data_IF_962896891446
#
_entry.id   IF_962896891446
#
_cell.length_a   1.000
_cell.length_b   1.000
_cell.length_c   1.000
_cell.angle_alpha   90.00
_cell.angle_beta   90.00
_cell.angle_gamma   90.00
#
_symmetry.space_group_name_H-M   'P 1'
#
loop_
_entity.id
_entity.type
_entity.pdbx_description
1 polymer ?
#
# COMPACT_ATOMS: atom_id res chain seq x y z
N UNK A 1 -8.61 -2.00 -9.82
CA UNK A 1 -7.31 -2.03 -8.62
C UNK A 1 -6.08 -2.39 -9.41
N UNK A 2 -5.58 -3.40 -10.01
CA UNK A 2 -3.86 -3.03 -10.83
C UNK A 2 -3.91 -1.73 -11.33
N UNK A 3 -4.61 -1.38 -12.01
CA UNK A 3 -4.18 -0.28 -13.07
C UNK A 3 -4.02 0.73 -12.03
N UNK A 4 -4.57 0.98 -11.16
CA UNK A 4 -4.10 2.10 -9.86
C UNK A 4 -3.02 2.18 -9.41
N UNK A 5 -2.49 1.03 -9.15
CA UNK A 5 -0.50 0.00 -8.52
C UNK A 5 0.11 0.70 -9.90
N UNK A 6 -0.29 -0.21 -10.57
CA UNK A 6 1.09 -0.03 -12.11
C UNK A 6 1.18 1.45 -12.30
N UNK A 7 -0.29 2.20 -12.17
CA UNK A 7 -0.13 4.08 -12.01
C UNK A 7 0.94 4.23 -11.11
N UNK A 8 0.73 4.09 -10.06
CA UNK A 8 1.37 4.46 -8.64
C UNK A 8 3.19 4.11 -8.72
N UNK A 9 3.34 3.12 -9.33
CA UNK A 9 4.46 2.61 -9.12
C UNK A 9 5.24 3.76 -10.04
N UNK A 10 4.88 3.84 -11.42
CA UNK A 10 5.23 4.94 -12.32
C UNK A 10 5.47 5.83 -12.14
N UNK A 11 4.84 6.49 -11.03
CA UNK A 11 4.36 7.72 -10.69
C UNK A 11 5.80 7.43 -9.40
N UNK A 12 6.01 6.59 -8.64
CA UNK A 12 6.92 6.67 -7.88
C UNK A 12 8.35 6.34 -8.22
N UNK A 13 8.60 6.42 -9.48
CA UNK A 13 9.93 6.10 -10.24
C UNK A 13 10.52 7.17 -11.16
N UNK A 14 8.75 7.57 -11.66
CA UNK A 14 9.70 8.85 -12.27
C UNK A 14 9.32 10.04 -11.95
N UNK A 15 8.37 10.26 -10.57
CA UNK A 15 8.41 11.53 -10.28
C UNK A 15 8.83 12.03 -8.89
N UNK A 16 8.86 10.31 -8.09
CA UNK A 16 9.83 10.83 -7.08
C UNK A 16 11.49 10.24 -6.81
N UNK A 17 11.55 9.69 -8.20
CA UNK A 17 13.12 9.12 -8.15
C UNK A 17 12.90 7.90 -7.00
N UNK A 18 12.30 7.33 -7.02
CA UNK A 18 12.14 6.65 -5.91
C UNK A 18 13.85 4.75 -6.76
N UNK A 19 14.30 4.52 -5.94
CA UNK A 19 15.22 3.66 -6.54
C UNK A 19 14.25 2.29 -7.02
N UNK A 20 14.81 1.46 -7.86
CA UNK A 20 14.11 0.36 -8.62
C UNK A 20 13.97 -1.00 -7.40
N UNK A 21 14.62 -0.50 -6.51
CA UNK A 21 14.55 -1.75 -5.15
C UNK A 21 13.81 -1.75 -4.12
N UNK A 22 13.49 0.33 -4.16
CA UNK A 22 12.54 0.83 -3.37
C UNK A 22 11.16 0.72 -4.39
N UNK A 23 10.91 0.84 -5.52
CA UNK A 23 9.41 0.55 -6.12
C UNK A 23 9.09 -1.11 -6.00
N UNK A 24 10.05 -2.05 -6.30
CA UNK A 24 10.11 -3.43 -6.05
C UNK A 24 9.38 -3.95 -4.62
N UNK A 25 10.17 -2.93 -3.42
CA UNK A 25 9.51 -3.52 -2.29
C UNK A 25 7.95 -2.73 -2.09
N UNK A 26 8.08 -1.69 -2.33
CA UNK A 26 6.56 -1.32 -2.18
C UNK A 26 5.84 -1.99 -3.14
N UNK A 27 5.88 -2.13 -4.49
CA UNK A 27 5.24 -3.17 -5.31
C UNK A 27 4.20 -4.83 -3.85
N UNK A 28 5.50 -4.99 -3.55
CA UNK A 28 4.89 -6.38 -2.98
C UNK A 28 4.29 -5.76 -1.51
N UNK A 29 4.68 -4.86 -1.08
CA UNK A 29 4.02 -4.17 0.08
C UNK A 29 2.69 -4.43 -0.54
N UNK A 30 2.66 -3.80 -1.09
CA UNK A 30 0.64 -2.47 -1.80
C UNK A 30 -0.03 -4.15 -1.97
N UNK A 31 0.87 -5.00 -2.86
CA UNK A 31 0.29 -6.08 -3.46
C UNK A 31 -0.63 -7.25 -2.39
N UNK A 32 0.56 -7.28 -1.40
CA UNK A 32 0.25 -7.99 0.16
C UNK A 32 -1.19 -7.35 0.94
N UNK A 33 -0.95 -5.84 0.58
CA UNK A 33 -2.06 -5.63 1.50
C UNK A 33 -3.21 -4.94 0.59
N UNK A 34 -3.13 -5.10 -0.72
CA UNK A 34 -4.33 -5.55 -1.94
C UNK A 34 -5.25 -7.16 -1.38
N UNK A 35 -4.27 -8.24 -1.53
CA UNK A 35 -4.60 -9.29 -1.37
C UNK A 35 -5.47 -9.59 -0.04
N UNK A 36 -5.00 -8.93 1.07
CA UNK A 36 -5.33 -8.96 2.51
C UNK A 36 -6.78 -8.19 2.87
N UNK A 37 -7.07 -7.09 2.01
CA UNK A 37 -8.40 -6.43 1.96
C UNK A 37 -9.29 -7.52 0.91
N UNK A 38 -8.61 -7.67 -0.19
CA UNK A 38 -9.81 -8.10 -1.10
C UNK A 38 -10.17 -9.42 -0.36
N UNK A 39 -9.22 -10.20 0.21
CA UNK A 39 -9.93 -11.31 1.18
C UNK A 39 -10.63 -11.14 2.34
N UNK A 40 -11.25 -10.04 2.41
CA UNK A 40 -12.01 -9.47 3.72
C UNK A 40 -13.29 -8.79 2.64
N UNK A 41 -13.40 -8.73 1.55
CA UNK A 41 -14.16 -8.19 0.83
C UNK A 41 -14.32 -6.53 0.75
N UNK A 42 -13.33 -6.02 0.83
CA UNK A 42 -13.60 -4.46 1.09
C UNK A 42 -12.83 -4.22 0.06
N UNK A 43 -13.61 -3.28 -0.41
CA UNK A 43 -12.96 -2.16 -2.14
C UNK A 43 -11.81 -1.27 -1.34
N UNK A 44 -10.71 -1.14 -2.27
CA UNK A 44 -10.13 -0.16 -1.50
C UNK A 44 -10.90 1.17 -1.72
N UNK A 45 -11.39 1.75 -1.84
CA UNK A 45 -12.03 3.13 -1.68
C UNK A 45 -12.95 3.09 -0.59
N UNK A 46 -13.36 2.16 -0.01
CA UNK A 46 -13.79 1.78 1.00
C UNK A 46 -12.79 1.42 2.29
N UNK A 47 -11.63 1.17 1.92
CA UNK A 47 -10.82 1.06 2.83
C UNK A 47 -10.76 1.71 4.26
N UNK A 48 -10.85 1.96 5.42
CA UNK A 48 -10.97 2.84 6.54
C UNK A 48 -9.22 2.91 6.91
N UNK A 49 -9.12 3.58 7.64
CA UNK A 49 -7.89 3.75 8.83
C UNK A 49 -7.79 2.39 9.49
N UNK A 50 -8.91 1.85 10.14
CA UNK A 50 -8.82 0.97 10.73
C UNK A 50 -8.50 -0.59 10.19
N UNK A 51 -8.61 -0.62 8.80
CA UNK A 51 -8.74 -1.86 7.94
C UNK A 51 -6.96 -2.00 7.85
N UNK A 52 -6.31 -0.54 7.98
CA UNK A 52 -4.89 -0.41 7.53
C UNK A 52 -4.28 -1.15 8.90
N UNK A 53 -4.63 -0.68 9.78
CA UNK A 53 -3.78 -0.86 11.70
C UNK A 53 -4.47 -2.11 11.77
N UNK A 54 -5.17 -2.80 11.13
CA UNK A 54 -5.73 -4.22 11.59
C UNK A 54 -4.42 -5.18 10.48
N UNK A 55 -4.34 -5.19 9.41
CA UNK A 55 -3.39 -5.38 9.03
C UNK A 55 -1.65 -5.61 9.15
N UNK A 56 -1.24 -4.28 9.96
CA UNK A 56 0.04 -4.09 10.53
C UNK A 56 0.24 -4.94 11.67
N UNK A 57 -1.21 -5.21 12.50
CA UNK A 57 -1.67 -6.11 13.62
C UNK A 57 -0.94 -7.53 13.05
N UNK A 58 -1.63 -8.12 11.80
CA UNK A 58 -1.12 -8.98 10.91
C UNK A 58 0.55 -9.28 11.09
N UNK A 59 1.09 -8.73 10.09
CA UNK A 59 2.61 -8.83 10.12
C UNK A 59 3.37 -8.45 11.43
N UNK A 60 3.17 -8.00 12.84
CA UNK A 60 3.44 -8.36 14.20
C UNK A 60 3.31 -9.54 14.03
N UNK A 61 1.90 -10.25 14.21
CA UNK A 61 1.62 -11.75 14.58
C UNK A 61 2.32 -12.17 13.57
N UNK A 62 2.84 -12.17 12.91
CA UNK A 62 3.42 -13.40 11.68
C UNK A 62 4.85 -13.18 11.83
N UNK A 63 5.37 -12.40 13.02
CA UNK A 63 6.85 -12.09 12.94
C UNK A 63 8.02 -11.28 12.23
N UNK A 64 6.66 -10.44 11.78
CA UNK A 64 7.71 -9.60 10.85
C UNK A 64 8.38 -8.93 11.17
N UNK A 65 9.89 -8.22 10.82
CA UNK A 65 10.52 -7.53 11.91
C UNK A 65 10.36 -6.08 11.49
N UNK A 66 10.33 -4.92 12.61
CA UNK A 66 9.78 -3.69 12.73
C UNK A 66 10.29 -2.80 11.13
N UNK A 67 11.80 -3.37 10.67
CA UNK A 67 12.26 -2.67 9.36
C UNK A 67 10.79 -2.40 8.63
N UNK A 68 10.47 -4.27 8.21
CA UNK A 68 9.43 -4.36 7.08
C UNK A 68 8.17 -3.88 7.46
N UNK A 69 7.70 -3.86 8.36
CA UNK A 69 6.25 -3.03 9.08
C UNK A 69 6.53 -1.68 8.57
N UNK A 70 7.84 -1.06 9.15
CA UNK A 70 7.61 0.46 9.17
C UNK A 70 7.96 0.68 7.56
N UNK A 71 8.15 -0.16 6.91
CA UNK A 71 8.11 0.20 5.10
C UNK A 71 6.70 -0.77 4.59
N UNK A 72 6.03 -1.18 4.91
CA UNK A 72 4.73 -1.86 5.02
C UNK A 72 3.85 0.01 5.25
N UNK A 73 3.82 0.63 6.32
CA UNK A 73 3.33 1.34 6.63
C UNK A 73 3.74 3.06 6.00
N UNK A 74 4.94 2.99 5.60
CA UNK A 74 4.95 3.68 3.93
C UNK A 74 4.93 3.47 2.84
N UNK A 75 4.46 2.57 2.18
CA UNK A 75 4.09 2.43 1.28
C UNK A 75 2.56 2.25 1.32
N UNK A 76 1.83 2.31 1.78
CA UNK A 76 0.73 1.96 2.00
C UNK A 76 0.01 4.03 1.97
N UNK A 77 0.97 4.07 3.07
CA UNK A 77 0.16 5.60 3.16
C UNK A 77 0.36 6.49 1.68
N UNK A 78 1.79 6.18 0.94
CA UNK A 78 2.28 6.70 0.02
C UNK A 78 0.73 6.19 -0.71
N UNK A 79 0.62 5.15 -1.08
CA UNK A 79 -0.20 4.68 -2.11
C UNK A 79 -1.66 5.64 -2.11
N UNK A 80 -1.77 5.23 -0.22
CA UNK A 80 -3.45 6.19 -0.24
C UNK A 80 -3.41 7.81 -0.59
N UNK A 81 -1.96 8.58 -0.54
CA UNK A 81 -2.30 9.46 -0.45
C UNK A 81 -1.83 10.03 -1.76
N UNK A 82 -1.70 9.04 -3.11
CA UNK A 82 -1.44 9.15 -4.73
C UNK A 82 -2.96 9.01 -5.14
N UNK A 83 -3.36 7.85 -4.49
CA UNK A 83 -5.19 7.61 -4.80
C UNK A 83 -5.83 9.03 -4.51
N UNK A 84 -5.45 9.21 -3.35
CA UNK A 84 -6.59 10.56 -3.05
C UNK A 84 -6.03 11.77 -3.65
N UNK A 85 -4.84 12.06 -4.20
CA UNK A 85 -4.78 13.31 -4.99
C UNK A 85 -5.07 13.11 -6.29
N UNK A 86 -5.34 11.91 -7.16
CA UNK A 86 -5.78 11.60 -8.37
C UNK A 86 -7.32 11.24 -8.39
N UNK A 87 -7.62 11.98 -6.75
CA UNK A 87 -9.45 11.62 -6.93
C UNK A 87 -10.09 10.50 -7.18
N UNK A 88 -9.23 8.86 -6.90
CA UNK A 88 -9.83 7.58 -7.17
C UNK A 88 -10.40 7.19 -5.72
N UNK A 89 -10.36 8.43 -5.01
CA UNK A 89 -10.59 7.78 -3.90
C UNK A 89 -11.35 8.97 -3.16
N UNK A 90 -11.76 9.15 -2.26
CA UNK A 90 -12.77 10.47 -1.85
C UNK A 90 -12.14 10.57 -0.17
N UNK A 91 -11.20 9.83 0.08
CA UNK A 91 -10.90 10.17 2.18
C UNK A 91 -9.43 10.22 1.71
#
# INVERSE_FOLDING_TARGET
MREQLLSFLEYIKEEKNFSDNTVVSYKHDIENFMDYINDMGINLKDCKPIYVEDYIKTLYANGRTNSTIARNVASIRCFFKYMFAKGLISK
#
